data_IF_093689684849
#
_entry.id   IF_093689684849
#
_cell.length_a   1.000
_cell.length_b   1.000
_cell.length_c   1.000
_cell.angle_alpha   90.00
_cell.angle_beta   90.00
_cell.angle_gamma   90.00
#
_symmetry.space_group_name_H-M   'P 1'
#
loop_
_entity.id
_entity.type
_entity.pdbx_description
1 polymer ?
#
# COMPACT_ATOMS: atom_id res chain seq x y z
N UNK A 1 -5.44 7.05 -86.55
CA UNK A 1 -5.77 5.95 -85.44
C UNK A 1 -5.57 5.39 -84.21
N UNK A 2 -4.01 6.17 -83.57
CA UNK A 2 -3.13 5.46 -82.92
C UNK A 2 -3.36 6.51 -81.20
N UNK A 3 -4.03 7.76 -81.74
CA UNK A 3 -4.20 8.54 -80.47
C UNK A 3 -5.65 8.54 -79.73
N UNK A 4 -6.45 7.83 -80.03
CA UNK A 4 -7.79 6.83 -79.33
C UNK A 4 -7.74 5.91 -78.40
N UNK A 5 -6.61 5.00 -79.20
CA UNK A 5 -6.21 3.70 -78.31
C UNK A 5 -5.23 4.28 -76.79
N UNK A 6 -4.55 5.01 -76.66
CA UNK A 6 -3.91 5.59 -75.78
C UNK A 6 -5.00 6.21 -74.68
N UNK A 7 -5.42 7.00 -75.49
CA UNK A 7 -6.79 7.84 -74.49
C UNK A 7 -7.56 7.10 -73.51
N UNK A 8 -7.43 5.43 -74.48
CA UNK A 8 -9.06 4.75 -73.37
C UNK A 8 -8.01 3.88 -72.60
N UNK A 9 -6.90 3.18 -72.63
CA UNK A 9 -5.98 2.33 -71.91
C UNK A 9 -5.44 3.28 -70.78
N UNK A 10 -5.57 4.25 -70.70
CA UNK A 10 -5.64 5.54 -69.34
C UNK A 10 -6.65 5.52 -69.23
N UNK A 11 -7.68 5.71 -69.59
CA UNK A 11 -8.78 5.69 -68.65
C UNK A 11 -9.42 4.96 -68.19
N UNK A 12 -8.97 3.60 -69.02
CA UNK A 12 -9.62 2.09 -67.92
C UNK A 12 -8.69 2.04 -66.59
N UNK A 13 -7.31 2.21 -67.17
CA UNK A 13 -6.26 2.55 -65.67
C UNK A 13 -6.45 2.98 -64.66
N UNK A 14 -7.08 4.77 -65.02
CA UNK A 14 -7.03 5.08 -63.89
C UNK A 14 -8.74 4.62 -63.26
N UNK A 15 -9.80 4.32 -64.10
CA UNK A 15 -10.71 3.96 -63.43
C UNK A 15 -10.58 2.40 -62.44
N UNK A 16 -9.46 1.85 -62.71
CA UNK A 16 -9.49 0.73 -62.62
C UNK A 16 -8.70 0.78 -61.04
N UNK A 17 -7.64 1.93 -60.88
CA UNK A 17 -6.73 2.43 -60.16
C UNK A 17 -7.76 3.40 -58.92
N UNK A 18 -8.86 4.00 -59.36
CA UNK A 18 -9.79 4.81 -58.39
C UNK A 18 -10.56 3.36 -57.83
N UNK A 19 -11.11 2.26 -58.57
CA UNK A 19 -11.55 1.41 -57.94
C UNK A 19 -10.85 0.48 -56.78
N UNK A 20 -9.94 0.11 -57.09
CA UNK A 20 -8.50 -0.62 -56.68
C UNK A 20 -8.70 0.47 -55.34
N UNK A 21 -8.40 1.44 -55.33
CA UNK A 21 -8.02 2.79 -54.02
C UNK A 21 -9.46 2.83 -52.88
N UNK A 22 -10.73 2.93 -53.54
CA UNK A 22 -11.77 2.63 -52.62
C UNK A 22 -11.90 1.44 -51.96
N UNK A 23 -11.96 -0.08 -52.70
CA UNK A 23 -11.96 -0.80 -52.02
C UNK A 23 -10.84 -1.02 -51.01
N UNK A 24 -9.43 -0.61 -51.40
CA UNK A 24 -9.02 -0.67 -50.39
C UNK A 24 -8.71 0.61 -49.20
N UNK A 25 -9.62 1.55 -49.29
CA UNK A 25 -9.75 2.52 -48.35
C UNK A 25 -11.24 1.68 -47.44
N UNK A 26 -12.04 1.47 -47.99
CA UNK A 26 -12.67 0.80 -47.60
C UNK A 26 -12.67 -0.59 -46.68
N UNK A 27 -12.14 -1.44 -47.04
CA UNK A 27 -11.32 -2.36 -46.42
C UNK A 27 -10.40 -1.97 -45.01
N UNK A 28 -9.50 -0.87 -45.30
CA UNK A 28 -8.97 -0.83 -44.34
C UNK A 28 -9.45 -0.06 -43.26
N UNK A 29 -10.48 0.59 -43.22
CA UNK A 29 -11.25 0.98 -42.64
C UNK A 29 -12.48 0.20 -41.66
N UNK A 30 -12.55 -0.49 -42.00
CA UNK A 30 -13.52 -2.00 -41.69
C UNK A 30 -12.38 -2.47 -40.58
N UNK A 31 -10.74 -2.71 -41.21
CA UNK A 31 -10.08 -3.93 -40.32
C UNK A 31 -9.56 -2.37 -39.23
N UNK A 32 -9.33 -1.24 -39.19
CA UNK A 32 -8.95 -0.13 -38.53
C UNK A 32 -9.95 -0.61 -37.29
N UNK A 33 -11.21 -0.64 -37.49
CA UNK A 33 -12.03 -1.23 -36.40
C UNK A 33 -12.12 -2.08 -35.74
N UNK A 34 -11.76 -2.88 -36.45
CA UNK A 34 -11.38 -4.21 -35.87
C UNK A 34 -10.23 -4.17 -34.69
N UNK A 35 -9.10 -3.70 -35.67
CA UNK A 35 -7.72 -3.56 -35.17
C UNK A 35 -7.67 -2.66 -33.23
N UNK A 36 -8.84 -1.37 -33.77
CA UNK A 36 -8.76 -0.25 -32.43
C UNK A 36 -9.51 -1.49 -31.05
N UNK A 37 -10.92 -2.16 -31.48
CA UNK A 37 -11.56 -2.61 -30.80
C UNK A 37 -10.83 -4.09 -29.60
N UNK A 38 -10.45 -4.62 -30.83
CA UNK A 38 -9.04 -6.11 -30.28
C UNK A 38 -7.78 -5.26 -29.18
N UNK A 39 -7.49 -4.13 -29.70
CA UNK A 39 -6.24 -3.52 -29.57
C UNK A 39 -6.88 -2.60 -27.73
N UNK A 40 -7.88 -2.50 -27.67
CA UNK A 40 -8.60 -1.92 -26.15
C UNK A 40 -9.26 -2.44 -25.86
N UNK A 41 -9.71 -3.96 -26.00
CA UNK A 41 -10.08 -4.80 -25.24
C UNK A 41 -9.05 -5.45 -24.44
N UNK A 42 -7.90 -5.68 -25.06
CA UNK A 42 -6.59 -6.29 -24.57
C UNK A 42 -5.47 -5.13 -23.85
N UNK A 43 -5.78 -3.75 -23.54
CA UNK A 43 -5.27 -2.88 -23.40
C UNK A 43 -5.99 -2.35 -21.93
N UNK A 44 -7.50 -2.86 -22.10
CA UNK A 44 -7.90 -2.92 -20.93
C UNK A 44 -7.66 -3.94 -19.67
N UNK A 45 -7.22 -4.65 -20.37
CA UNK A 45 -6.64 -6.18 -18.75
C UNK A 45 -5.19 -5.83 -18.73
N UNK A 46 -4.35 -5.14 -19.09
CA UNK A 46 -3.07 -4.97 -19.07
C UNK A 46 -2.97 -3.48 -18.13
N UNK A 47 -4.02 -2.87 -18.24
CA UNK A 47 -4.04 -1.36 -17.66
C UNK A 47 -4.70 -2.18 -15.95
N UNK A 48 -5.37 -3.07 -15.99
CA UNK A 48 -5.92 -3.52 -14.63
C UNK A 48 -5.00 -4.16 -13.69
N UNK A 49 -4.41 -5.01 -15.16
CA UNK A 49 -3.22 -5.79 -14.62
C UNK A 49 -2.03 -5.22 -13.56
N UNK A 50 -1.35 -3.59 -14.63
CA UNK A 50 -0.57 -2.94 -13.61
C UNK A 50 -0.50 -2.65 -12.28
N UNK A 51 -1.13 -2.92 -11.36
CA UNK A 51 -1.41 -2.65 -9.82
C UNK A 51 -0.92 -3.64 -9.42
N UNK A 52 -1.19 -4.92 -9.89
CA UNK A 52 -0.65 -5.90 -9.59
C UNK A 52 0.71 -6.94 -9.44
N UNK A 53 1.23 -6.25 -10.97
CA UNK A 53 2.73 -6.52 -11.48
C UNK A 53 3.58 -5.47 -10.81
N UNK A 54 2.85 -4.44 -10.02
CA UNK A 54 3.60 -3.10 -9.56
C UNK A 54 3.76 -3.34 -7.93
N UNK A 55 2.71 -3.97 -7.43
CA UNK A 55 2.95 -4.75 -6.36
C UNK A 55 4.14 -5.63 -5.71
N UNK A 56 4.06 -7.03 -7.17
CA UNK A 56 4.95 -7.72 -7.27
C UNK A 56 6.56 -7.60 -7.55
N UNK A 57 6.66 -6.57 -8.39
CA UNK A 57 8.00 -5.78 -8.32
C UNK A 57 8.17 -4.70 -7.34
N UNK A 58 7.56 -4.09 -6.48
CA UNK A 58 7.64 -3.63 -5.15
C UNK A 58 8.09 -4.20 -4.16
N UNK A 59 7.29 -5.31 -4.20
CA UNK A 59 7.35 -6.63 -2.99
C UNK A 59 8.59 -7.31 -3.43
N UNK A 60 8.90 -7.46 -4.38
CA UNK A 60 10.78 -8.22 -4.59
C UNK A 60 11.86 -7.29 -4.62
N UNK A 61 11.69 -5.94 -4.68
CA UNK A 61 12.58 -5.06 -4.18
C UNK A 61 12.92 -4.88 -2.87
N UNK A 62 11.77 -4.62 -2.08
CA UNK A 62 11.46 -4.63 -0.76
C UNK A 62 12.43 -5.98 -0.70
N UNK A 63 12.34 -6.74 -0.14
CA UNK A 63 13.19 -8.93 -0.19
C UNK A 63 14.48 -8.55 -1.06
N UNK A 64 14.90 -7.88 -1.49
CA UNK A 64 16.23 -8.08 -1.73
C UNK A 64 16.92 -6.83 -1.00
N UNK A 65 16.24 -5.83 -0.45
CA UNK A 65 16.93 -4.74 0.25
C UNK A 65 17.17 -5.49 1.87
N UNK A 66 15.94 -6.57 2.27
CA UNK A 66 16.12 -7.25 3.44
C UNK A 66 17.18 -7.73 3.33
N UNK A 67 17.48 -8.95 2.07
CA UNK A 67 18.69 -9.73 2.02
C UNK A 67 20.14 -9.25 1.80
N UNK A 68 20.36 -7.90 1.58
CA UNK A 68 21.24 -6.75 1.72
C UNK A 68 21.85 -6.48 2.91
N UNK A 69 21.10 -6.47 3.71
CA UNK A 69 20.96 -6.07 4.93
C UNK A 69 21.62 -6.67 6.07
N UNK A 70 22.01 -6.15 7.00
CA UNK A 70 22.54 -6.94 8.03
C UNK A 70 20.95 -7.10 8.98
N UNK A 71 20.28 -7.02 8.65
CA UNK A 71 18.91 -6.48 9.59
C UNK A 71 18.18 -7.91 9.24
N UNK A 72 17.88 -8.97 10.14
CA UNK A 72 16.86 -10.24 9.76
C UNK A 72 15.33 -9.97 9.86
N UNK A 73 15.03 -10.90 8.38
CA UNK A 73 13.51 -10.81 8.33
C UNK A 73 13.13 -12.09 8.31
N UNK A 74 11.70 -12.60 8.55
CA UNK A 74 11.14 -14.20 8.12
C UNK A 74 9.82 -14.12 7.81
N UNK A 75 9.83 -15.03 6.88
CA UNK A 75 8.05 -14.97 6.50
C UNK A 75 7.28 -15.70 7.78
N UNK A 76 6.45 -14.70 8.25
CA UNK A 76 5.80 -15.18 9.64
C UNK A 76 5.30 -16.08 9.41
N UNK A 77 4.49 -17.01 10.60
CA UNK A 77 3.70 -18.27 10.89
C UNK A 77 2.33 -17.62 11.01
N UNK A 78 1.61 -17.83 9.94
CA UNK A 78 -0.20 -17.79 10.05
C UNK A 78 -0.59 -18.27 11.32
N UNK A 79 -1.06 -17.70 12.09
CA UNK A 79 -2.23 -18.30 13.08
C UNK A 79 -3.97 -17.64 12.64
N UNK A 80 -4.94 -18.72 13.01
CA UNK A 80 -6.14 -18.04 12.81
C UNK A 80 -6.57 -16.69 13.28
N UNK A 81 -7.67 -16.37 13.14
CA UNK A 81 -7.65 -14.80 13.46
C UNK A 81 -7.82 -14.95 15.05
N UNK A 82 -8.68 -16.08 15.29
CA UNK A 82 -9.39 -15.94 16.79
C UNK A 82 -8.16 -16.44 17.50
N UNK A 83 -7.24 -16.45 17.41
CA UNK A 83 -6.08 -16.92 18.45
C UNK A 83 -5.87 -15.64 18.74
N UNK A 84 -5.66 -14.63 18.25
CA UNK A 84 -5.71 -13.26 18.15
C UNK A 84 -3.86 -12.71 18.71
N UNK A 85 -2.70 -13.43 18.24
CA UNK A 85 -1.67 -13.96 18.09
C UNK A 85 -0.74 -12.82 17.68
N UNK A 86 0.03 -12.10 17.99
CA UNK A 86 1.20 -11.05 17.77
C UNK A 86 2.22 -11.64 18.54
N UNK A 87 3.60 -12.21 17.78
CA UNK A 87 4.37 -12.63 18.54
C UNK A 87 5.45 -12.57 17.60
N UNK A 88 6.41 -11.91 17.91
CA UNK A 88 7.59 -10.96 17.01
C UNK A 88 8.97 -11.42 17.74
N UNK A 89 9.62 -11.45 17.46
CA UNK A 89 11.32 -11.65 17.94
C UNK A 89 12.27 -10.71 17.61
N UNK A 90 13.01 -9.90 17.98
CA UNK A 90 13.83 -9.05 17.07
C UNK A 90 13.17 -7.81 16.08
N UNK A 91 11.82 -7.78 16.14
CA UNK A 91 11.28 -6.51 15.50
C UNK A 91 12.30 -5.74 15.36
N UNK A 92 12.39 -4.91 14.05
CA UNK A 92 12.47 -3.43 13.95
C UNK A 92 11.68 -2.85 12.94
N UNK A 93 11.29 -1.37 13.08
CA UNK A 93 11.08 -0.62 12.10
C UNK A 93 11.66 -0.70 10.77
N UNK A 94 10.64 -1.39 9.61
CA UNK A 94 11.55 -1.19 8.13
C UNK A 94 11.58 0.10 7.32
N UNK A 95 11.08 0.88 7.75
CA UNK A 95 11.25 2.22 7.20
C UNK A 95 12.44 2.88 7.89
N UNK A 96 12.64 2.83 9.18
CA UNK A 96 13.82 2.98 9.52
C UNK A 96 14.96 2.46 9.28
N UNK A 97 15.00 1.43 9.20
CA UNK A 97 15.90 0.62 8.06
C UNK A 97 16.29 0.88 7.03
N UNK A 98 15.34 1.19 6.37
CA UNK A 98 15.40 1.75 4.57
C UNK A 98 16.09 3.35 4.55
N UNK A 99 16.26 3.56 5.48
CA UNK A 99 17.08 5.29 5.40
C UNK A 99 19.22 4.96 6.53
N UNK A 100 18.95 4.24 7.21
CA UNK A 100 20.43 3.82 7.70
C UNK A 100 20.92 2.47 7.63
N UNK A 101 22.22 2.30 6.62
CA UNK A 101 22.77 1.60 6.59
C UNK A 101 23.36 0.90 7.87
N UNK A 102 23.23 1.31 8.74
CA UNK A 102 23.99 0.49 9.91
C UNK A 102 22.64 -0.63 10.62
N UNK A 103 23.36 -1.75 11.46
CA UNK A 103 22.18 -2.80 12.19
C UNK A 103 20.96 -2.15 13.10
N UNK A 104 19.68 -2.47 12.66
CA UNK A 104 18.68 -1.72 13.72
C UNK A 104 18.76 -2.31 14.79
N UNK A 105 18.47 -1.43 16.18
CA UNK A 105 18.31 -1.97 17.94
C UNK A 105 16.74 -2.42 17.10
N UNK A 106 16.90 -3.97 17.78
CA UNK A 106 15.55 -5.11 17.82
C UNK A 106 15.12 -5.01 19.10
N UNK A 107 13.61 -4.99 19.20
CA UNK A 107 13.05 -5.47 20.05
C UNK A 107 11.99 -6.97 20.07
N UNK A 108 11.80 -7.41 21.34
CA UNK A 108 10.59 -8.25 21.38
C UNK A 108 9.50 -7.90 21.55
N UNK A 109 8.13 -8.60 21.04
CA UNK A 109 6.82 -7.82 21.35
C UNK A 109 5.83 -9.24 21.28
N UNK A 110 4.75 -9.38 22.12
CA UNK A 110 3.88 -10.45 22.34
C UNK A 110 2.82 -9.76 22.48
N UNK A 111 1.71 -10.10 21.62
CA UNK A 111 0.22 -9.99 21.89
C UNK A 111 -0.08 -11.47 22.05
N UNK A 112 -0.94 -11.58 23.70
CA UNK A 112 -1.37 -12.92 23.60
C UNK A 112 -2.81 -12.90 24.25
N UNK A 113 -3.10 -14.31 24.95
CA UNK A 113 -4.24 -14.53 25.91
C UNK A 113 -4.02 -13.30 27.43
N UNK A 114 -2.47 -13.40 27.67
CA UNK A 114 -2.34 -12.55 28.93
C UNK A 114 -2.26 -10.95 28.94
N UNK A 115 -1.83 -10.70 28.07
CA UNK A 115 -1.84 -8.85 27.45
C UNK A 115 -2.54 -8.73 26.02
N UNK A 116 -3.48 -7.58 25.46
CA UNK A 116 -3.77 -7.40 24.40
C UNK A 116 -3.48 -5.60 24.59
N UNK A 117 -3.43 -5.27 25.71
CA UNK A 117 -3.57 -3.72 25.91
C UNK A 117 -2.05 -3.80 26.17
N UNK A 118 -1.30 -2.81 25.71
CA UNK A 118 0.14 -2.50 26.22
C UNK A 118 0.72 -0.71 26.44
N UNK A 119 0.91 0.12 27.26
CA UNK A 119 1.54 1.07 27.33
C UNK A 119 2.58 1.27 27.53
N UNK A 120 3.39 2.08 26.33
CA UNK A 120 4.96 2.03 26.27
C UNK A 120 4.96 3.88 26.46
N UNK A 121 5.73 4.25 27.94
CA UNK A 121 5.88 4.70 28.66
C UNK A 121 8.01 4.75 28.52
N UNK A 122 8.46 5.69 28.82
CA UNK A 122 10.08 6.33 28.21
C UNK A 122 10.23 7.98 27.53
N UNK A 123 11.74 7.94 28.04
CA UNK A 123 11.70 9.29 27.79
C UNK A 123 11.42 9.60 25.65
N UNK A 124 11.33 11.29 25.55
CA UNK A 124 11.05 11.65 24.16
C UNK A 124 12.45 10.96 23.61
N UNK A 125 12.45 10.94 22.45
CA UNK A 125 13.38 9.96 21.60
C UNK A 125 13.98 8.84 22.32
N UNK A 126 12.83 8.37 22.93
CA UNK A 126 13.54 6.56 22.94
C UNK A 126 12.96 5.25 22.35
N UNK A 127 12.57 6.08 20.95
CA UNK A 127 12.45 5.01 20.07
C UNK A 127 10.44 4.32 20.13
N UNK A 128 9.72 5.11 21.17
CA UNK A 128 8.19 4.46 21.24
C UNK A 128 7.51 4.78 20.12
N UNK A 129 7.45 5.55 19.33
CA UNK A 129 7.07 5.68 18.23
C UNK A 129 7.33 4.83 16.92
N UNK A 130 8.71 5.02 17.10
CA UNK A 130 9.51 3.50 16.04
C UNK A 130 9.07 2.36 16.35
N UNK A 131 8.86 1.40 17.56
CA UNK A 131 8.32 0.62 17.50
C UNK A 131 6.91 0.32 17.81
N UNK A 132 6.20 1.35 17.38
CA UNK A 132 4.74 1.22 16.81
C UNK A 132 4.47 1.42 15.84
N UNK A 133 5.25 1.95 15.12
CA UNK A 133 5.11 1.80 13.61
C UNK A 133 5.39 0.24 13.10
N UNK A 134 6.82 -0.17 13.60
CA UNK A 134 7.14 -0.93 13.57
C UNK A 134 5.91 -2.75 13.74
N UNK A 135 5.26 -2.49 14.72
CA UNK A 135 4.15 -3.61 14.65
C UNK A 135 3.00 -3.61 13.73
N UNK A 136 2.63 -2.21 13.70
CA UNK A 136 1.82 -2.23 12.85
C UNK A 136 2.15 -2.06 10.84
N UNK A 137 3.75 -2.04 10.57
CA UNK A 137 4.14 -2.77 9.63
C UNK A 137 4.31 -3.74 9.30
N UNK A 138 4.44 -4.91 10.64
CA UNK A 138 4.81 -6.25 10.47
C UNK A 138 3.45 -6.58 10.42
N UNK A 139 2.51 -6.26 11.05
CA UNK A 139 1.35 -6.71 10.93
C UNK A 139 0.60 -6.68 9.71
N UNK A 140 0.78 -5.25 9.07
CA UNK A 140 0.82 -5.10 7.54
C UNK A 140 0.94 -6.07 6.37
N UNK A 141 2.19 -6.28 6.39
CA UNK A 141 3.57 -6.73 5.56
C UNK A 141 2.96 -8.07 5.94
N UNK A 142 2.55 -8.79 6.83
CA UNK A 142 2.00 -10.51 7.45
C UNK A 142 1.07 -10.51 6.53
N UNK A 143 -0.12 -9.34 6.88
CA UNK A 143 -1.45 -9.74 6.03
C UNK A 143 -1.23 -9.20 4.63
N UNK A 144 0.14 -8.94 3.66
CA UNK A 144 0.09 -8.84 2.35
C UNK A 144 1.05 -9.97 2.06
N UNK A 145 1.22 -10.73 2.33
CA UNK A 145 1.74 -11.97 2.46
C UNK A 145 3.53 -11.65 2.29
N UNK A 146 4.12 -10.32 2.93
CA UNK A 146 5.88 -10.38 2.74
C UNK A 146 6.31 -10.72 3.87
N UNK A 147 7.23 -10.45 3.65
CA UNK A 147 8.48 -10.86 5.29
C UNK A 147 8.13 -9.69 5.78
N UNK A 148 8.58 -10.02 7.23
CA UNK A 148 8.50 -9.20 7.95
C UNK A 148 9.61 -9.03 8.96
N UNK A 149 9.83 -7.78 9.50
CA UNK A 149 11.19 -6.91 9.56
C UNK A 149 11.29 -7.82 11.22
N UNK A 150 11.87 -8.45 11.27
CA UNK A 150 12.07 -9.85 12.77
C UNK A 150 12.64 -11.07 12.22
N UNK A 151 13.57 -11.74 13.86
CA UNK A 151 14.00 -13.18 13.34
C UNK A 151 13.05 -13.73 13.24
N UNK A 152 11.90 -13.81 14.11
CA UNK A 152 11.13 -14.68 14.03
C UNK A 152 9.48 -13.90 14.30
N UNK A 153 8.54 -14.90 13.41
CA UNK A 153 7.33 -13.87 13.88
C UNK A 153 6.36 -15.21 13.87
N UNK A 154 5.26 -15.04 14.50
CA UNK A 154 4.14 -15.48 14.44
C UNK A 154 2.87 -14.80 14.62
N UNK A 155 1.86 -14.60 13.65
CA UNK A 155 1.10 -13.72 13.94
C UNK A 155 -0.24 -13.79 13.38
N UNK A 156 -1.30 -13.71 13.67
CA UNK A 156 -3.15 -13.97 13.43
C UNK A 156 -2.98 -12.95 12.57
N UNK A 157 -4.08 -12.95 11.59
CA UNK A 157 -4.82 -11.67 10.76
C UNK A 157 -5.47 -10.75 11.67
N UNK A 158 -5.67 -9.64 11.65
CA UNK A 158 -6.60 -8.50 12.32
C UNK A 158 -7.54 -7.72 10.72
N UNK A 159 -8.47 -7.51 11.59
CA UNK A 159 -9.87 -7.11 10.67
C UNK A 159 -9.29 -6.01 10.15
N UNK A 160 -8.94 -4.96 11.13
CA UNK A 160 -8.31 -4.06 10.65
C UNK A 160 -7.18 -3.30 11.47
N UNK A 161 -6.07 -1.94 11.10
CA UNK A 161 -5.16 -1.69 11.26
C UNK A 161 -5.41 -0.29 11.41
N UNK A 162 -5.85 0.84 12.77
CA UNK A 162 -5.91 1.36 12.93
C UNK A 162 -4.60 2.50 13.71
N UNK A 163 -4.61 3.28 13.40
CA UNK A 163 -3.16 4.69 13.60
C UNK A 163 -3.90 5.89 13.93
N UNK A 164 -3.23 5.80 15.18
CA UNK A 164 -3.56 8.10 15.26
C UNK A 164 -2.17 8.17 16.18
N UNK A 165 -1.41 8.54 15.10
CA UNK A 165 -0.35 9.65 15.15
C UNK A 165 -0.29 10.93 15.09
N UNK A 166 0.52 11.55 15.61
CA UNK A 166 0.48 13.19 15.51
C UNK A 166 1.10 13.79 14.41
N UNK A 167 0.09 14.72 13.85
CA UNK A 167 0.33 15.31 12.98
C UNK A 167 0.86 15.84 12.91
N UNK A 168 2.45 16.45 12.21
CA UNK A 168 3.53 17.18 12.37
C UNK A 168 3.07 19.05 12.59
N UNK A 169 3.61 19.34 13.16
CA UNK A 169 3.53 20.84 13.83
C UNK A 169 3.38 21.30 12.86
N UNK A 170 2.50 22.24 12.04
CA UNK A 170 1.96 23.28 11.95
C UNK A 170 1.88 24.05 12.80
N UNK A 171 2.14 25.31 12.51
CA UNK A 171 2.47 26.47 13.90
C UNK A 171 1.16 26.77 13.65
N UNK A 172 0.23 26.46 13.25
CA UNK A 172 -1.21 27.33 13.54
C UNK A 172 -1.70 27.02 15.03
N UNK A 173 -1.59 27.61 16.09
CA UNK A 173 -2.34 27.25 17.02
C UNK A 173 -3.73 27.47 16.84
N UNK A 174 -4.46 26.20 16.61
CA UNK A 174 -5.91 25.95 16.15
C UNK A 174 -6.47 25.41 17.51
N UNK A 175 -7.21 25.99 18.18
CA UNK A 175 -8.30 25.81 19.62
C UNK A 175 -9.23 24.76 19.00
N UNK A 176 -9.08 24.34 17.56
CA UNK A 176 -10.01 23.05 17.14
C UNK A 176 -9.26 21.80 17.34
N UNK A 177 -8.03 21.78 17.62
CA UNK A 177 -6.98 20.83 17.53
C UNK A 177 -7.37 19.61 18.34
N UNK A 178 -7.81 19.63 19.86
CA UNK A 178 -8.17 18.95 20.54
C UNK A 178 -9.81 18.30 20.56
N UNK A 179 -10.46 19.11 19.75
CA UNK A 179 -12.11 18.83 19.27
C UNK A 179 -11.81 17.57 17.90
N UNK A 180 -10.69 17.97 16.67
CA UNK A 180 -10.36 17.04 15.80
C UNK A 180 -10.00 15.93 16.31
N UNK A 181 -8.79 15.99 17.41
CA UNK A 181 -8.00 14.49 17.75
C UNK A 181 -8.95 13.56 18.43
N UNK A 182 -10.07 14.33 19.39
CA UNK A 182 -11.12 13.75 20.09
C UNK A 182 -12.26 12.95 19.17
N UNK A 183 -12.36 13.30 17.68
CA UNK A 183 -13.67 12.90 16.94
C UNK A 183 -12.85 12.40 16.17
N UNK A 184 -11.65 12.07 15.68
CA UNK A 184 -10.84 11.12 15.11
C UNK A 184 -10.23 9.66 16.09
N UNK A 185 -10.26 10.09 17.65
CA UNK A 185 -10.03 8.98 18.68
C UNK A 185 -11.53 8.52 18.34
N UNK A 186 -12.52 9.00 18.22
CA UNK A 186 -14.07 8.27 18.39
C UNK A 186 -14.28 7.71 17.29
N UNK A 187 -13.67 8.12 15.80
CA UNK A 187 -14.29 7.73 14.46
C UNK A 187 -13.01 6.04 14.91
N UNK A 188 -12.31 6.33 15.10
CA UNK A 188 -11.25 4.67 15.16
C UNK A 188 -12.34 3.69 16.47
N UNK A 189 -12.76 3.81 17.45
CA UNK A 189 -13.20 3.27 18.47
C UNK A 189 -14.34 2.78 17.80
N UNK A 190 -15.19 3.89 16.88
CA UNK A 190 -16.84 3.49 16.38
C UNK A 190 -16.16 2.23 15.43
N UNK A 191 -15.60 2.35 14.64
CA UNK A 191 -15.04 1.61 13.50
C UNK A 191 -14.50 -0.08 13.88
N UNK A 192 -13.54 0.26 15.13
CA UNK A 192 -13.04 -1.03 15.59
C UNK A 192 -13.28 -2.44 16.20
N UNK A 193 -13.03 -3.48 16.23
CA UNK A 193 -14.09 -4.94 16.55
C UNK A 193 -12.94 -5.75 17.41
N UNK A 194 -13.03 -6.21 18.05
CA UNK A 194 -12.77 -7.52 18.45
C UNK A 194 -11.24 -7.86 18.49
N UNK A 195 -11.09 -8.14 16.36
CA UNK A 195 -9.98 -8.65 16.24
C UNK A 195 -9.25 -7.46 15.87
N UNK A 196 -9.40 -6.08 15.82
CA UNK A 196 -8.51 -4.66 15.54
C UNK A 196 -7.55 -4.52 15.94
N UNK A 197 -6.52 -4.12 14.95
CA UNK A 197 -5.18 -4.14 15.92
C UNK A 197 -5.17 -2.15 16.10
N UNK A 198 -5.16 -1.70 17.05
CA UNK A 198 -5.01 -0.12 17.59
C UNK A 198 -3.86 0.07 17.89
N UNK A 199 -3.48 1.38 16.95
CA UNK A 199 -1.92 1.90 17.21
C UNK A 199 -2.22 3.36 17.77
N UNK A 200 -1.64 3.52 18.83
CA UNK A 200 -1.68 5.05 19.61
C UNK A 200 -0.40 5.40 19.90
N UNK A 201 -0.05 6.76 19.44
CA UNK A 201 1.50 7.36 19.62
C UNK A 201 1.02 9.03 20.09
N UNK A 202 1.22 9.13 21.36
CA UNK A 202 1.24 10.59 21.60
C UNK A 202 -0.62 11.75 21.95
N UNK A 203 -1.12 10.68 21.35
CA UNK A 203 -3.14 10.63 21.45
C UNK A 203 -3.11 12.10 22.55
N UNK A 204 -3.84 13.05 22.09
CA UNK A 204 -4.18 14.22 23.02
C UNK A 204 -3.20 14.60 23.38
N UNK A 205 -2.20 14.97 22.70
CA UNK A 205 -0.86 15.98 23.05
C UNK A 205 -1.23 17.21 22.76
N UNK A 206 -2.08 17.76 22.24
CA UNK A 206 -2.59 18.92 22.39
C UNK A 206 -3.32 19.61 23.45
N UNK A 207 -3.57 18.85 24.70
CA UNK A 207 -4.58 19.17 25.71
C UNK A 207 -3.49 18.74 26.94
N UNK A 208 -3.88 19.42 28.38
CA UNK A 208 -2.91 19.31 29.36
C UNK A 208 -3.02 17.73 30.06
N UNK A 209 -2.21 16.90 30.50
CA UNK A 209 -1.95 15.82 30.77
C UNK A 209 -3.37 15.06 31.65
N UNK A 210 -3.94 16.22 32.29
CA UNK A 210 -5.20 16.10 33.55
C UNK A 210 -6.19 16.01 32.45
N UNK A 211 -6.59 16.73 31.80
CA UNK A 211 -7.65 16.57 30.68
C UNK A 211 -8.04 15.50 29.83
N UNK A 212 -6.22 15.13 28.95
CA UNK A 212 -5.96 14.17 28.47
C UNK A 212 -6.41 12.53 29.44
N UNK A 213 -5.95 12.46 30.23
CA UNK A 213 -6.61 11.57 31.03
C UNK A 213 -8.04 11.44 31.41
N UNK A 214 -8.44 12.49 31.84
CA UNK A 214 -10.02 12.10 31.63
C UNK A 214 -10.96 11.68 30.54
N UNK A 215 -10.04 12.51 29.34
CA UNK A 215 -11.12 12.43 28.27
C UNK A 215 -10.46 10.58 27.76
N UNK A 216 -9.39 10.45 27.96
CA UNK A 216 -9.30 8.69 27.52
C UNK A 216 -10.24 7.89 28.74
N UNK A 217 -10.03 8.50 30.07
CA UNK A 217 -11.07 7.22 31.13
C UNK A 217 -12.58 7.13 30.77
N UNK A 218 -13.28 7.72 29.89
CA UNK A 218 -14.62 7.86 29.16
C UNK A 218 -14.66 6.84 27.96
#
# INVERSE_FOLDING_TARGET
KKGQSDNQQTALTNAFNTALTHVFKTSMRSWKKVIQTYVLENADFLIKLMPEMEFIVKGTELINKFKNSENDYCFPKMRPMEEKVFNAKGIYNPVVASKVESKMVVNDFTFDDKGRFYVLSGPNRGGKSVITVALGAAQAMCQLGLPVPAESAVISPVSGIFTHFPEGADDTIDKGRLGEECARLKEIFDAADENTMILLDESLSSTGAYEASYIASE
#
